data_IF_717479874471
#
_entry.id   IF_717479874471
#
_cell.length_a   1.000
_cell.length_b   1.000
_cell.length_c   1.000
_cell.angle_alpha   90.00
_cell.angle_beta   90.00
_cell.angle_gamma   90.00
#
_symmetry.space_group_name_H-M   'P 1'
#
loop_
_entity.id
_entity.type
_entity.pdbx_description
1 polymer ?
#
# COMPACT_ATOMS: atom_id res chain seq x y z
N UNK A 1 18.86 1.19 8.40
CA UNK A 1 18.95 1.65 6.98
C UNK A 1 20.13 2.54 6.63
N UNK A 2 20.76 2.52 5.39
CA UNK A 2 22.05 3.02 4.89
C UNK A 2 21.18 3.30 3.58
N UNK A 3 21.71 4.44 3.50
CA UNK A 3 21.10 5.39 1.88
C UNK A 3 22.16 4.87 1.14
N UNK A 4 22.00 4.56 -0.25
CA UNK A 4 23.06 3.80 -1.37
C UNK A 4 22.74 5.29 -2.60
N UNK A 5 23.41 5.95 -2.45
CA UNK A 5 23.36 7.00 -3.64
C UNK A 5 24.69 6.78 -4.43
N UNK A 6 25.39 5.36 -4.64
CA UNK A 6 25.98 5.60 -5.34
C UNK A 6 25.90 5.64 -6.91
N UNK A 7 24.49 5.20 -6.99
CA UNK A 7 24.08 5.23 -8.21
C UNK A 7 23.94 6.64 -8.66
N UNK A 8 22.92 7.58 -7.90
CA UNK A 8 22.75 9.03 -8.37
C UNK A 8 23.79 9.62 -9.17
N UNK A 9 23.22 10.21 -9.92
CA UNK A 9 23.69 10.94 -11.57
C UNK A 9 23.34 12.72 -10.73
N UNK A 10 23.95 12.34 -9.76
CA UNK A 10 23.98 13.69 -8.64
C UNK A 10 25.87 14.15 -8.22
N UNK A 11 25.65 15.78 -8.13
CA UNK A 11 27.28 15.86 -7.96
C UNK A 11 27.85 15.76 -6.10
N UNK A 12 28.75 15.91 -6.13
CA UNK A 12 28.93 15.24 -4.79
C UNK A 12 28.58 16.32 -3.56
N UNK A 13 28.78 17.57 -4.12
CA UNK A 13 27.88 18.49 -3.10
C UNK A 13 26.04 18.58 -2.34
N UNK A 14 25.79 17.77 -4.18
CA UNK A 14 24.32 17.27 -3.91
C UNK A 14 23.83 16.22 -3.07
N UNK A 15 24.80 15.37 -3.51
CA UNK A 15 24.64 14.18 -2.56
C UNK A 15 25.01 13.94 -1.07
N UNK A 16 26.02 15.10 -0.89
CA UNK A 16 25.55 15.66 0.99
C UNK A 16 24.67 16.14 1.00
N UNK A 17 24.43 17.30 0.66
CA UNK A 17 22.86 17.95 0.70
C UNK A 17 22.09 16.99 1.08
N UNK A 18 21.58 16.23 0.00
CA UNK A 18 20.48 14.59 0.24
C UNK A 18 20.94 13.88 0.98
N UNK A 19 21.95 13.41 1.33
CA UNK A 19 21.57 12.57 2.54
C UNK A 19 21.66 12.99 3.82
N UNK A 20 22.16 14.46 3.93
CA UNK A 20 21.99 15.00 5.59
C UNK A 20 20.28 15.76 5.37
N UNK A 21 19.72 15.38 4.60
CA UNK A 21 17.94 15.92 4.45
C UNK A 21 17.65 14.08 4.71
N UNK A 22 17.59 13.21 3.74
CA UNK A 22 17.19 11.35 4.26
C UNK A 22 17.95 10.98 5.71
N UNK A 23 19.01 11.72 6.05
CA UNK A 23 19.04 11.03 7.79
C UNK A 23 18.26 11.90 8.56
N UNK A 24 18.26 13.46 8.45
CA UNK A 24 17.26 14.31 9.16
C UNK A 24 15.96 13.41 9.13
N UNK A 25 15.25 13.20 7.99
CA UNK A 25 13.80 12.47 8.23
C UNK A 25 13.68 11.19 8.07
N UNK A 26 15.14 10.36 8.83
CA UNK A 26 15.08 9.12 8.89
C UNK A 26 13.89 8.46 9.67
N UNK A 27 13.31 9.19 10.60
CA UNK A 27 11.86 8.35 11.20
C UNK A 27 11.14 8.34 10.59
N UNK A 28 10.83 8.93 8.98
CA UNK A 28 9.72 8.80 8.31
C UNK A 28 9.83 6.96 7.41
N UNK A 29 10.96 6.38 7.51
CA UNK A 29 11.44 5.63 6.90
C UNK A 29 11.06 4.37 7.90
N UNK A 30 10.42 3.21 7.37
CA UNK A 30 9.84 1.80 7.87
C UNK A 30 10.60 0.89 6.96
N UNK A 31 11.04 -0.04 7.54
CA UNK A 31 11.80 -1.29 7.49
C UNK A 31 11.10 -2.29 7.72
N UNK A 32 10.15 -2.85 8.18
CA UNK A 32 9.48 -3.81 8.70
C UNK A 32 8.03 -3.29 9.07
N UNK A 33 7.28 -4.05 9.27
CA UNK A 33 5.42 -4.12 8.97
C UNK A 33 5.11 -3.52 10.33
N UNK A 34 6.04 -3.63 11.44
CA UNK A 34 5.79 -3.15 13.21
C UNK A 34 6.51 -1.65 12.60
N UNK A 35 6.82 -0.89 12.02
CA UNK A 35 7.34 0.27 12.00
C UNK A 35 6.51 1.01 10.65
N UNK A 36 4.93 0.40 10.47
CA UNK A 36 3.88 1.03 9.93
C UNK A 36 3.00 1.93 10.46
N UNK A 37 3.09 3.44 10.27
CA UNK A 37 2.38 4.15 10.21
C UNK A 37 0.70 3.97 10.25
N UNK A 38 -0.11 4.28 10.68
CA UNK A 38 -1.74 3.84 10.59
C UNK A 38 -2.27 5.69 10.14
N UNK A 39 -2.87 6.51 9.24
CA UNK A 39 -3.48 7.70 8.99
C UNK A 39 -5.05 6.97 9.83
N UNK A 40 -5.57 8.79 10.26
CA UNK A 40 -7.01 8.82 10.68
C UNK A 40 -7.60 10.04 9.70
N UNK A 41 -7.02 10.00 8.73
CA UNK A 41 -7.71 11.01 7.78
C UNK A 41 -9.02 9.88 6.91
N UNK A 42 -8.44 9.07 6.52
CA UNK A 42 -9.51 7.95 5.63
C UNK A 42 -10.09 6.61 6.29
N UNK A 43 -10.71 5.87 6.03
CA UNK A 43 -10.80 4.39 6.47
C UNK A 43 -11.81 4.10 5.19
N UNK A 44 -10.95 2.39 4.81
CA UNK A 44 -11.53 1.62 3.76
C UNK A 44 -12.76 1.11 4.48
N UNK A 45 -14.11 1.28 3.16
CA UNK A 45 -15.27 0.62 3.59
C UNK A 45 -15.52 -0.50 2.46
N UNK A 46 -15.76 -1.39 2.58
CA UNK A 46 -16.15 -2.59 1.56
C UNK A 46 -17.69 -2.60 1.26
N UNK A 47 -17.90 -1.95 0.53
CA UNK A 47 -19.90 -1.62 0.70
C UNK A 47 -19.87 -3.06 -0.50
N UNK A 48 -20.98 -3.84 0.06
CA UNK A 48 -21.15 -4.78 -0.48
C UNK A 48 -22.70 -4.94 -1.23
N UNK A 49 -23.48 -4.81 -2.39
CA UNK A 49 -24.70 -5.14 -3.23
C UNK A 49 -25.17 -5.15 -2.02
N UNK A 50 -26.70 -4.70 -2.04
CA UNK A 50 -28.18 -4.97 -1.16
C UNK A 50 -28.37 -6.12 -0.58
N UNK A 51 -28.36 -6.84 0.12
CA UNK A 51 -29.04 -8.38 0.46
C UNK A 51 -27.49 -9.20 0.34
N UNK A 52 -26.64 -8.61 -0.27
CA UNK A 52 -25.12 -9.67 -0.26
C UNK A 52 -24.95 -10.49 1.10
N UNK A 53 -25.18 -11.73 0.84
CA UNK A 53 -24.86 -12.82 2.04
C UNK A 53 -23.58 -12.99 1.87
N UNK A 54 -23.07 -13.62 3.44
CA UNK A 54 -21.86 -13.94 3.87
C UNK A 54 -21.55 -15.42 2.95
N UNK A 55 -20.32 -15.77 2.47
CA UNK A 55 -19.87 -16.83 2.64
C UNK A 55 -18.24 -17.30 2.83
N UNK A 56 -18.49 -18.77 2.94
CA UNK A 56 -17.29 -19.33 3.48
C UNK A 56 -16.47 -20.45 2.27
N UNK A 57 -15.35 -19.61 2.02
CA UNK A 57 -14.93 -20.84 1.22
C UNK A 57 -13.48 -21.34 2.08
N UNK A 58 -13.47 -22.87 2.06
CA UNK A 58 -12.77 -23.90 2.61
C UNK A 58 -11.33 -23.17 2.17
N UNK A 59 -10.11 -23.41 3.44
CA UNK A 59 -8.74 -23.20 2.62
C UNK A 59 -8.03 -24.14 1.88
N UNK A 60 -7.39 -23.77 0.72
CA UNK A 60 -6.92 -24.61 0.06
C UNK A 60 -5.47 -25.37 0.36
N UNK A 61 -5.67 -27.03 0.07
CA UNK A 61 -4.67 -27.44 0.38
C UNK A 61 -3.22 -26.99 0.01
N UNK A 62 -2.43 -27.39 0.81
CA UNK A 62 -1.10 -26.85 0.70
C UNK A 62 -0.22 -27.46 1.10
N UNK A 63 1.25 -28.18 0.95
CA UNK A 63 2.33 -28.83 1.35
C UNK A 63 2.52 -28.42 2.60
N UNK A 64 3.36 -29.41 3.71
CA UNK A 64 3.73 -28.35 4.84
C UNK A 64 4.97 -27.41 4.67
N UNK A 65 5.83 -27.72 3.76
CA UNK A 65 6.77 -26.21 3.79
C UNK A 65 5.51 -24.85 3.41
N UNK A 66 4.54 -25.00 2.27
CA UNK A 66 3.83 -23.77 2.35
C UNK A 66 3.13 -23.31 3.19
N UNK A 67 2.47 -24.40 3.89
CA UNK A 67 1.55 -24.14 5.42
C UNK A 67 2.15 -23.17 6.46
N UNK A 68 4.02 -24.16 6.48
CA UNK A 68 4.95 -23.19 7.61
C UNK A 68 5.23 -21.73 7.54
N UNK A 69 5.05 -21.29 6.49
CA UNK A 69 5.60 -20.04 5.63
C UNK A 69 4.10 -19.21 5.56
N UNK A 70 2.97 -19.82 5.36
CA UNK A 70 1.81 -18.97 5.77
C UNK A 70 1.79 -18.56 6.86
N UNK A 71 1.61 -19.26 7.78
CA UNK A 71 1.63 -19.13 9.47
C UNK A 71 2.54 -18.93 9.75
N UNK A 72 3.62 -18.22 9.13
CA UNK A 72 4.70 -17.45 9.22
C UNK A 72 4.44 -15.57 9.10
N UNK A 73 3.73 -15.56 7.93
CA UNK A 73 3.25 -14.22 7.52
C UNK A 73 1.80 -14.17 7.95
N UNK A 74 0.87 -15.13 8.96
CA UNK A 74 0.29 -14.84 9.39
C UNK A 74 0.60 -14.17 10.50
N UNK A 75 1.46 -14.85 11.28
CA UNK A 75 1.88 -14.44 12.71
C UNK A 75 2.77 -12.79 12.73
N UNK A 76 3.66 -12.59 11.88
CA UNK A 76 3.96 -11.07 10.98
C UNK A 76 3.22 -10.35 10.99
N UNK A 77 1.99 -10.44 10.52
CA UNK A 77 0.88 -9.92 10.44
C UNK A 77 -0.02 -9.43 11.99
N UNK A 78 -0.29 -10.38 12.84
CA UNK A 78 -0.43 -10.37 13.68
C UNK A 78 0.28 -9.59 14.68
N UNK A 79 1.12 -9.72 15.20
CA UNK A 79 2.30 -9.22 15.68
C UNK A 79 2.53 -7.71 15.28
N UNK A 80 2.04 -7.27 13.93
CA UNK A 80 2.02 -5.77 13.47
C UNK A 80 0.98 -5.27 13.96
N UNK A 81 0.08 -6.18 14.39
CA UNK A 81 -1.41 -5.24 14.35
C UNK A 81 -2.41 -5.06 13.19
N UNK A 82 -1.65 -5.94 12.29
CA UNK A 82 -2.20 -5.49 10.57
C UNK A 82 -4.35 -6.65 10.60
N UNK A 83 -3.68 -7.88 11.57
CA UNK A 83 -5.09 -8.44 11.63
C UNK A 83 -5.34 -8.56 12.57
N UNK A 84 -6.42 -9.48 13.12
CA UNK A 84 -6.72 -10.08 14.78
C UNK A 84 -7.65 -11.56 14.35
N UNK A 85 -7.71 -12.06 15.05
CA UNK A 85 -8.24 -13.74 15.42
C UNK A 85 -9.80 -13.05 14.78
N UNK A 86 -10.60 -14.25 13.97
CA UNK A 86 -11.92 -13.45 13.61
C UNK A 86 -12.81 -14.67 13.86
N UNK A 87 -14.06 -14.55 14.46
CA UNK A 87 -15.47 -15.42 14.17
C UNK A 87 -16.13 -15.19 12.98
N UNK A 88 -16.10 -14.43 12.24
CA UNK A 88 -17.13 -13.74 11.11
C UNK A 88 -17.14 -14.83 10.18
N UNK A 89 -18.40 -14.99 9.69
CA UNK A 89 -18.99 -15.66 8.96
C UNK A 89 -19.07 -15.67 7.48
N UNK A 90 -17.93 -14.22 7.11
CA UNK A 90 -17.19 -14.45 5.59
C UNK A 90 -15.74 -15.27 6.10
N UNK A 91 -15.49 -16.19 5.11
CA UNK A 91 -14.01 -16.43 5.20
C UNK A 91 -13.79 -16.82 3.49
N UNK A 92 -12.68 -15.96 3.20
CA UNK A 92 -11.96 -16.04 1.79
C UNK A 92 -10.94 -17.19 1.95
N UNK A 93 -10.62 -17.96 1.18
CA UNK A 93 -8.99 -18.25 1.27
C UNK A 93 -7.98 -18.13 1.29
N UNK A 94 -6.65 -18.26 1.67
CA UNK A 94 -5.11 -17.98 1.37
C UNK A 94 -4.59 -18.71 0.25
N UNK A 95 -3.91 -17.63 -0.98
CA UNK A 95 -3.35 -18.10 -1.85
C UNK A 95 -1.84 -17.94 -1.68
N UNK A 96 -0.85 -18.77 -1.47
CA UNK A 96 0.37 -18.22 -1.61
C UNK A 96 1.39 -18.40 -2.90
N UNK A 97 1.92 -17.75 -3.61
CA UNK A 97 2.23 -16.63 -4.72
C UNK A 97 3.77 -16.73 -4.53
N UNK A 98 4.24 -16.87 -5.81
CA UNK A 98 5.90 -17.12 -5.52
C UNK A 98 6.40 -15.46 -6.25
N UNK A 99 6.92 -14.69 -5.98
CA UNK A 99 7.55 -13.44 -6.07
C UNK A 99 8.97 -14.12 -7.34
N UNK A 100 9.34 -13.36 -8.08
CA UNK A 100 10.39 -13.33 -8.90
C UNK A 100 11.97 -13.70 -8.34
N UNK A 101 11.90 -13.32 -7.16
CA UNK A 101 13.10 -13.46 -6.11
C UNK A 101 12.92 -15.07 -5.42
N UNK A 102 11.56 -15.92 -5.97
CA UNK A 102 11.82 -17.18 -5.18
C UNK A 102 11.25 -16.99 -3.69
N UNK A 103 10.55 -15.76 -3.64
CA UNK A 103 10.24 -15.72 -1.98
C UNK A 103 9.02 -15.92 -1.93
N UNK A 104 8.01 -16.12 -1.35
CA UNK A 104 6.29 -16.89 -1.29
C UNK A 104 6.30 -15.75 -0.88
N UNK A 105 4.99 -15.27 -1.08
CA UNK A 105 4.05 -13.73 -0.46
C UNK A 105 2.30 -14.51 -0.23
N UNK A 106 1.99 -14.65 0.66
CA UNK A 106 0.40 -14.62 1.02
C UNK A 106 -0.12 -13.72 0.68
N UNK A 107 -1.46 -13.99 -0.04
CA UNK A 107 -2.44 -13.23 -0.50
C UNK A 107 -3.60 -13.50 -0.23
N UNK A 108 -4.63 -12.80 -0.28
CA UNK A 108 -5.86 -13.45 0.12
C UNK A 108 -6.82 -13.35 -1.34
N UNK A 109 -7.42 -14.50 -1.55
CA UNK A 109 -8.25 -14.69 -2.54
C UNK A 109 -10.14 -13.90 -2.53
N UNK A 110 -9.81 -12.41 -2.55
CA UNK A 110 -10.90 -11.72 -2.36
C UNK A 110 -11.87 -11.53 -3.70
N UNK A 111 -11.86 -12.82 -5.15
CA UNK A 111 -12.74 -12.46 -6.00
C UNK A 111 -14.07 -12.61 -5.80
N UNK A 112 -14.28 -13.07 -4.92
CA UNK A 112 -16.20 -13.41 -4.45
C UNK A 112 -16.31 -12.53 -3.27
N UNK A 113 -15.71 -11.85 -2.56
CA UNK A 113 -15.72 -10.27 -2.12
C UNK A 113 -15.60 -9.15 -3.43
N UNK A 114 -15.15 -9.12 -4.19
CA UNK A 114 -15.16 -8.32 -5.23
C UNK A 114 -16.07 -8.72 -5.89
N UNK A 115 -16.86 -9.78 -5.98
CA UNK A 115 -18.06 -9.81 -7.20
C UNK A 115 -18.94 -9.33 -6.72
N UNK A 116 -19.08 -9.26 -5.23
CA UNK A 116 -20.26 -8.62 -4.31
C UNK A 116 -19.94 -7.29 -3.53
N UNK A 117 -19.36 -6.57 -4.35
CA UNK A 117 -18.75 -5.07 -3.62
C UNK A 117 -19.59 -4.18 -4.90
N UNK A 118 -19.92 -3.48 -4.63
CA UNK A 118 -19.85 -2.05 -5.56
C UNK A 118 -19.12 -1.03 -5.86
N UNK A 119 -18.46 -1.37 -7.22
CA UNK A 119 -17.36 -0.54 -7.69
C UNK A 119 -17.07 0.82 -7.29
N UNK A 120 -16.23 1.73 -7.37
CA UNK A 120 -16.06 2.78 -6.98
C UNK A 120 -14.83 3.66 -7.83
N UNK A 121 -15.21 4.62 -8.38
CA UNK A 121 -14.48 5.35 -9.32
C UNK A 121 -14.02 6.74 -8.65
N UNK A 122 -12.71 6.72 -9.20
CA UNK A 122 -12.25 7.96 -8.62
C UNK A 122 -11.42 8.16 -9.54
N UNK A 123 -11.02 10.14 -9.95
CA UNK A 123 -10.53 9.80 -10.97
C UNK A 123 -8.88 9.69 -10.95
N UNK A 124 -8.09 8.80 -12.02
CA UNK A 124 -6.72 8.46 -11.85
C UNK A 124 -6.15 9.27 -12.87
N UNK A 125 -4.61 9.81 -12.64
CA UNK A 125 -3.83 10.50 -13.70
C UNK A 125 -3.94 9.39 -14.89
N UNK A 126 -4.11 10.41 -16.19
CA UNK A 126 -3.51 9.82 -17.59
C UNK A 126 -2.07 9.95 -17.40
N UNK A 127 -1.95 9.18 -17.99
CA UNK A 127 -0.44 8.80 -18.52
C UNK A 127 0.26 10.33 -19.16
N UNK A 128 -0.56 10.54 -20.23
CA UNK A 128 -0.22 12.21 -21.34
C UNK A 128 -0.28 13.34 -20.18
N UNK A 129 -0.93 13.58 -19.56
CA UNK A 129 -1.19 14.76 -18.90
C UNK A 129 0.12 14.44 -17.57
N UNK A 130 0.36 13.61 -17.54
CA UNK A 130 2.01 13.35 -16.16
C UNK A 130 2.87 13.76 -17.00
N UNK A 131 2.99 12.93 -18.83
CA UNK A 131 4.12 14.20 -19.27
C UNK A 131 3.78 15.15 -19.30
N UNK A 132 3.08 16.06 -19.68
CA UNK A 132 2.52 17.48 -19.83
C UNK A 132 3.21 18.12 -19.01
N UNK A 133 2.70 17.93 -17.43
CA UNK A 133 2.95 18.30 -16.29
C UNK A 133 4.57 18.64 -16.02
N UNK A 134 5.21 17.26 -16.39
CA UNK A 134 6.48 16.83 -15.98
C UNK A 134 7.11 18.15 -17.12
N UNK A 135 6.92 18.05 -18.70
CA UNK A 135 7.45 19.01 -19.08
C UNK A 135 7.40 20.83 -19.35
N UNK A 136 6.17 21.08 -18.31
CA UNK A 136 5.52 22.33 -17.96
C UNK A 136 6.75 23.33 -17.31
N UNK A 137 7.41 22.01 -16.02
CA UNK A 137 8.48 22.38 -15.38
C UNK A 137 9.90 22.02 -15.91
N UNK A 138 10.11 21.56 -16.95
CA UNK A 138 11.23 20.99 -17.76
C UNK A 138 12.01 20.11 -16.72
N UNK A 139 11.41 19.56 -15.90
CA UNK A 139 12.17 18.85 -14.47
C UNK A 139 13.04 18.44 -14.99
N UNK A 140 14.52 18.34 -14.16
CA UNK A 140 15.65 17.67 -14.06
C UNK A 140 16.09 16.80 -13.13
N UNK A 141 15.34 16.59 -11.97
CA UNK A 141 15.27 15.84 -10.97
C UNK A 141 14.52 15.23 -10.46
N UNK A 142 13.98 14.17 -9.73
CA UNK A 142 12.83 12.70 -9.96
C UNK A 142 13.48 12.80 -9.18
N UNK A 143 12.04 12.22 -8.33
CA UNK A 143 12.82 11.21 -6.90
C UNK A 143 10.99 10.34 -7.08
N UNK A 144 11.26 9.05 -7.14
CA UNK A 144 9.98 7.83 -6.82
C UNK A 144 9.91 7.83 -4.99
N UNK A 145 9.20 8.08 -4.52
CA UNK A 145 9.25 7.54 -3.56
C UNK A 145 7.50 6.21 -3.19
N UNK A 146 8.30 5.10 -3.11
CA UNK A 146 7.56 3.84 -2.70
C UNK A 146 7.29 3.55 -0.82
N UNK A 147 5.36 3.98 -0.94
CA UNK A 147 4.62 3.52 0.61
C UNK A 147 4.82 2.28 0.87
N UNK A 148 5.84 2.05 1.51
CA UNK A 148 6.05 0.57 2.17
C UNK A 148 4.53 -0.13 2.84
N UNK A 149 4.13 -0.90 1.74
CA UNK A 149 2.66 -1.36 2.68
C UNK A 149 2.03 -0.30 2.76
N UNK A 150 1.17 0.33 1.43
CA UNK A 150 1.05 1.29 1.56
C UNK A 150 -0.65 1.10 2.17
N UNK A 151 -1.10 0.31 1.28
CA UNK A 151 -2.49 -0.02 2.02
C UNK A 151 -2.99 -0.64 3.46
N UNK A 152 -1.56 -1.31 3.73
CA UNK A 152 -1.91 -1.60 5.36
C UNK A 152 -1.70 -0.20 6.41
N UNK A 153 -1.75 0.66 5.64
CA UNK A 153 -1.43 2.04 6.77
C UNK A 153 -2.61 2.75 6.83
N UNK A 154 -4.02 2.37 6.01
CA UNK A 154 -5.50 2.56 6.41
C UNK A 154 -5.91 1.67 7.10
N UNK A 155 -7.02 2.32 7.99
CA UNK A 155 -7.96 1.62 8.70
C UNK A 155 -8.71 1.03 7.92
N UNK A 156 -9.38 -0.35 8.39
CA UNK A 156 -11.28 -0.80 7.55
C UNK A 156 -11.85 -0.12 8.58
N UNK A 157 -13.07 0.41 8.38
CA UNK A 157 -14.43 0.44 9.15
C UNK A 157 -14.71 -1.05 9.86
N UNK A 158 -15.61 -1.17 11.27
CA UNK A 158 -15.50 -2.31 12.27
C UNK A 158 -16.33 -2.47 11.07
N UNK A 159 -17.57 -2.85 10.44
CA UNK A 159 -18.54 -3.71 9.19
C UNK A 159 -17.62 -3.86 8.23
N UNK A 160 -16.25 -3.12 7.73
CA UNK A 160 -15.92 -3.75 6.88
C UNK A 160 -14.75 -4.84 7.65
N UNK A 161 -14.10 -5.27 8.53
CA UNK A 161 -13.38 -6.16 8.96
C UNK A 161 -14.07 -7.44 8.81
N UNK A 162 -15.12 -7.40 9.17
CA UNK A 162 -15.89 -8.98 8.85
C UNK A 162 -15.72 -9.42 7.21
N UNK A 163 -15.83 -8.44 6.83
CA UNK A 163 -16.14 -8.79 5.08
C UNK A 163 -14.39 -8.98 4.81
N UNK A 164 -13.49 -8.68 5.34
CA UNK A 164 -12.09 -8.70 5.06
C UNK A 164 -11.65 -10.50 5.21
N UNK A 165 -12.68 -10.96 6.28
CA UNK A 165 -12.14 -12.31 7.04
C UNK A 165 -11.61 -13.50 5.99
N UNK A 166 -10.27 -13.84 6.36
CA UNK A 166 -10.10 -15.31 5.79
C UNK A 166 -9.27 -16.32 6.86
N UNK A 167 -9.74 -17.40 5.87
CA UNK A 167 -9.28 -18.93 6.45
C UNK A 167 -8.34 -19.01 6.37
N UNK A 168 -7.54 -19.77 7.55
CA UNK A 168 -6.19 -20.58 7.37
C UNK A 168 -6.25 -22.32 7.47
N UNK A 169 -5.49 -23.00 7.52
CA UNK A 169 -5.56 -24.25 8.23
C UNK A 169 -5.71 -24.14 9.74
N UNK A 170 -5.26 -23.38 10.15
CA UNK A 170 -5.02 -23.14 11.69
C UNK A 170 -6.20 -21.71 12.70
N UNK A 171 -7.36 -20.88 11.81
CA UNK A 171 -8.11 -20.23 12.18
C UNK A 171 -8.37 -19.19 11.15
N UNK A 172 -9.16 -18.58 11.94
CA UNK A 172 -9.67 -17.52 11.03
C UNK A 172 -9.31 -16.13 11.38
N UNK A 173 -9.05 -15.58 10.19
CA UNK A 173 -8.38 -13.90 10.69
C UNK A 173 -9.92 -13.10 10.20
N UNK A 174 -9.13 -11.59 10.52
CA UNK A 174 -10.09 -10.73 9.90
C UNK A 174 -8.88 -9.02 9.80
N UNK A 175 -9.01 -8.19 8.75
CA UNK A 175 -7.96 -7.32 9.12
C UNK A 175 -8.40 -6.24 9.72
N UNK A 176 -7.49 -5.44 10.18
CA UNK A 176 -7.74 -3.95 10.86
C UNK A 176 -7.30 -3.02 9.89
N UNK A 177 -6.58 -3.28 9.08
CA UNK A 177 -5.86 -2.53 7.95
C UNK A 177 -6.24 -3.06 6.58
N UNK A 178 -6.17 -1.94 5.35
CA UNK A 178 -6.98 -2.02 4.40
C UNK A 178 -6.04 -3.34 4.06
N UNK A 179 -6.68 -4.69 3.19
CA UNK A 179 -5.58 -5.18 2.90
C UNK A 179 -5.71 -5.27 1.35
N UNK A 180 -4.81 -5.90 0.78
CA UNK A 180 -4.44 -5.60 -0.94
C UNK A 180 -5.55 -6.98 -1.48
N UNK A 181 -5.80 -6.85 -2.67
CA UNK A 181 -6.51 -7.91 -3.85
C UNK A 181 -8.21 -7.50 -3.59
N UNK A 182 -8.61 -6.38 -2.51
CA UNK A 182 -10.13 -5.80 -2.41
C UNK A 182 -10.04 -4.73 -3.71
N UNK A 183 -10.66 -5.03 -4.72
CA UNK A 183 -11.66 -4.56 -6.24
C UNK A 183 -11.13 -2.51 -5.57
N UNK A 184 -12.06 -1.81 -4.50
CA UNK A 184 -11.44 -0.43 -4.16
C UNK A 184 -10.58 -0.06 -3.61
N UNK A 185 -9.83 -1.13 -3.27
CA UNK A 185 -8.80 -0.51 -2.39
C UNK A 185 -7.87 0.61 -2.97
N UNK A 186 -7.08 0.42 -4.25
CA UNK A 186 -6.17 1.18 -5.00
C UNK A 186 -7.11 2.80 -4.82
N UNK A 187 -9.09 2.50 -5.29
CA UNK A 187 -9.35 3.61 -5.49
C UNK A 187 -9.32 4.94 -4.08
N UNK A 188 -9.93 3.63 -3.01
CA UNK A 188 -9.46 4.67 -1.57
C UNK A 188 -8.26 5.04 -0.97
N UNK A 189 -7.14 4.53 -1.67
CA UNK A 189 -5.84 5.11 -1.65
C UNK A 189 -5.22 6.11 -2.46
N UNK A 190 -5.78 6.07 -3.65
CA UNK A 190 -5.75 7.29 -4.61
C UNK A 190 -6.63 8.50 -4.15
N UNK A 191 -7.63 8.60 -3.86
CA UNK A 191 -8.59 9.51 -3.14
C UNK A 191 -7.89 10.21 -1.71
N UNK A 192 -7.12 9.24 -1.08
CA UNK A 192 -6.75 9.77 0.37
C UNK A 192 -5.30 10.54 -0.03
N UNK A 193 -4.26 10.09 -0.94
CA UNK A 193 -3.05 10.70 -1.19
C UNK A 193 -3.58 11.74 -2.34
N UNK A 194 -4.53 11.87 -2.84
CA UNK A 194 -5.12 13.41 -3.93
C UNK A 194 -5.46 14.76 -2.66
N UNK A 195 -5.91 14.02 -1.81
CA UNK A 195 -6.45 14.80 -0.49
C UNK A 195 -5.15 15.17 0.61
N UNK A 196 -4.23 14.29 0.52
CA UNK A 196 -2.68 14.68 1.48
C UNK A 196 -2.12 15.47 0.73
N UNK A 197 -1.81 15.39 -0.52
CA UNK A 197 -1.23 16.31 -1.93
C UNK A 197 -1.66 17.27 -2.28
N UNK A 198 -3.47 18.23 -1.46
CA UNK A 198 -4.15 18.73 -2.60
C UNK A 198 -3.22 20.09 -3.04
N UNK A 199 -2.60 20.28 -3.67
CA UNK A 199 -2.75 22.01 -3.49
C UNK A 199 -1.21 21.63 -4.48
N UNK A 200 -0.74 20.36 -4.03
CA UNK A 200 0.88 20.06 -4.62
C UNK A 200 0.59 19.23 -6.07
N UNK A 201 -0.47 18.35 -5.92
CA UNK A 201 -0.16 17.71 -7.04
C UNK A 201 -1.07 18.30 -8.52
N UNK A 202 0.11 17.57 -9.14
CA UNK A 202 0.00 18.32 -10.57
C UNK A 202 1.05 19.66 -10.45
N UNK A 203 1.83 19.87 -9.38
CA UNK A 203 2.39 20.92 -10.28
C UNK A 203 4.11 20.34 -10.04
N UNK A 204 4.21 19.69 -9.13
CA UNK A 204 5.64 18.92 -8.69
C UNK A 204 5.99 17.70 -8.21
N UNK A 205 4.68 17.27 -7.83
CA UNK A 205 3.91 16.25 -7.25
C UNK A 205 2.71 15.91 -8.22
N UNK A 206 3.42 13.85 -8.42
CA UNK A 206 2.01 13.13 -8.82
C UNK A 206 1.96 12.23 -7.97
N UNK A 207 0.92 11.70 -7.90
CA UNK A 207 -0.12 10.91 -7.33
C UNK A 207 -0.27 9.54 -8.01
N UNK A 208 0.25 8.31 -8.46
CA UNK A 208 -0.40 6.69 -8.58
C UNK A 208 -0.50 5.96 -7.94
N UNK A 209 -1.11 5.52 -7.24
CA UNK A 209 -1.78 4.44 -6.01
C UNK A 209 -1.11 5.01 -4.92
N UNK A 210 0.03 3.85 -5.16
CA UNK A 210 0.93 3.48 -4.11
C UNK A 210 2.50 4.72 -4.04
N UNK A 211 2.32 4.58 -5.46
CA UNK A 211 3.87 5.60 -6.08
C UNK A 211 3.45 7.05 -6.11
N UNK A 212 4.22 7.42 -5.89
CA UNK A 212 4.51 9.54 -5.40
C UNK A 212 5.92 9.58 -6.51
N UNK A 213 5.57 10.32 -7.50
CA UNK A 213 6.66 11.04 -8.48
C UNK A 213 6.61 12.65 -7.88
N UNK A 214 7.88 13.36 -7.46
CA UNK A 214 8.01 14.56 -6.96
C UNK A 214 9.18 14.79 -7.99
N UNK A 215 8.77 15.84 -8.83
CA UNK A 215 9.51 16.20 -10.08
C UNK A 215 9.68 18.01 -9.76
N UNK A 216 11.40 18.35 -10.68
CA UNK A 216 11.54 19.45 -9.99
C UNK A 216 12.98 19.80 -11.08
N UNK A 217 12.93 21.44 -11.62
CA UNK A 217 13.65 21.85 -12.42
C UNK A 217 15.40 21.75 -11.89
N UNK A 218 15.71 22.54 -10.73
CA UNK A 218 16.45 22.75 -10.12
C UNK A 218 16.62 21.57 -8.62
N UNK A 219 18.25 21.20 -8.20
CA UNK A 219 18.36 20.38 -6.85
C UNK A 219 18.07 21.05 -5.50
N UNK A 220 18.20 22.58 -5.30
CA UNK A 220 17.42 23.28 -5.24
C UNK A 220 15.78 23.09 -4.32
N UNK A 221 15.39 23.23 -5.32
CA UNK A 221 13.82 23.46 -5.14
C UNK A 221 13.45 21.94 -5.31
N UNK A 222 14.34 20.76 -5.75
CA UNK A 222 13.86 19.74 -5.45
C UNK A 222 13.69 19.08 -3.94
N UNK A 223 15.13 19.57 -3.26
CA UNK A 223 15.00 19.45 -1.46
C UNK A 223 14.06 20.07 -0.95
N UNK A 224 13.40 21.26 -1.48
CA UNK A 224 12.25 22.08 -1.18
C UNK A 224 10.75 21.27 -0.88
N UNK A 225 10.77 20.86 -2.45
CA UNK A 225 9.58 19.61 -2.78
C UNK A 225 9.53 18.77 -2.14
N UNK A 226 11.16 17.69 -1.78
CA UNK A 226 10.90 16.96 -1.01
C UNK A 226 10.80 16.96 0.62
N UNK A 227 11.06 18.01 1.48
CA UNK A 227 10.57 18.38 2.78
C UNK A 227 9.02 18.55 2.91
#
# INVERSE_FOLDING_TARGET
MTFDLTSACLTWSEKHKLLAFLQKNRSIFANSLKELGCTHLYNHHIETVPGAKPFRSPPYRQTPKVRAEQDRQVKELLDSDIIEPSCSNWASPVVMCFKKSGEMRMAINYRKVNSLNIPQTFPLPHMESVFDAIGEVKAQYFSCVDLKSGFHQVPLTEESKHKSAFITQTGIYQFKRMPFGLMNSPITFQAMMSHVLRGLNWKFVLVYVDDILIFSQTFEDHLNHLS
#
